data_IF_094772032229
#
_entry.id   IF_094772032229
#
_cell.length_a   1.000
_cell.length_b   1.000
_cell.length_c   1.000
_cell.angle_alpha   90.00
_cell.angle_beta   90.00
_cell.angle_gamma   90.00
#
_symmetry.space_group_name_H-M   'P 1'
#
loop_
_entity.id
_entity.type
_entity.pdbx_description
1 polymer ?
#
# COMPACT_ATOMS: atom_id res chain seq x y z
N UNK A 1 5.19 -26.66 19.76
CA UNK A 1 6.22 -26.26 18.60
C UNK A 1 5.67 -24.74 18.72
N UNK A 2 6.98 -23.78 18.69
CA UNK A 2 6.78 -22.56 18.22
C UNK A 2 5.35 -22.01 16.73
N UNK A 3 4.88 -20.98 17.13
CA UNK A 3 3.80 -21.00 16.03
C UNK A 3 5.02 -20.10 15.20
N UNK A 4 5.81 -18.97 15.21
CA UNK A 4 6.87 -18.59 14.47
C UNK A 4 7.92 -19.92 13.66
N UNK A 5 8.13 -21.01 14.46
CA UNK A 5 8.45 -21.87 13.29
C UNK A 5 7.68 -22.37 12.32
N UNK A 6 6.56 -23.17 13.06
CA UNK A 6 5.59 -23.24 12.19
C UNK A 6 5.12 -22.91 11.03
N UNK A 7 5.43 -21.33 10.99
CA UNK A 7 5.27 -20.15 9.58
C UNK A 7 6.18 -20.58 9.10
N UNK A 8 7.32 -20.46 9.58
CA UNK A 8 8.72 -20.78 8.83
C UNK A 8 8.77 -22.08 7.77
N UNK A 9 8.25 -23.21 7.90
CA UNK A 9 8.27 -24.11 7.48
C UNK A 9 6.83 -23.85 6.13
N UNK A 10 6.24 -23.68 6.69
CA UNK A 10 4.97 -23.29 5.84
C UNK A 10 5.10 -22.22 4.94
N UNK A 11 5.88 -21.42 4.90
CA UNK A 11 6.72 -20.01 3.79
C UNK A 11 7.44 -20.78 2.82
N UNK A 12 8.41 -21.69 3.71
CA UNK A 12 9.40 -22.35 2.70
C UNK A 12 8.45 -23.18 1.68
N UNK A 13 7.47 -23.69 1.98
CA UNK A 13 6.59 -24.76 0.97
C UNK A 13 5.99 -23.78 -0.02
N UNK A 14 4.97 -23.11 0.65
CA UNK A 14 4.39 -21.98 -0.03
C UNK A 14 5.27 -21.41 -1.19
N UNK A 15 6.68 -20.69 -0.66
CA UNK A 15 7.53 -19.67 -1.28
C UNK A 15 8.06 -21.04 -2.74
N UNK A 16 8.29 -22.11 -2.38
CA UNK A 16 8.98 -22.50 -3.23
C UNK A 16 8.09 -23.32 -4.33
N UNK A 17 6.71 -23.48 -3.98
CA UNK A 17 5.70 -23.84 -5.13
C UNK A 17 4.97 -22.30 -5.86
N UNK A 18 5.09 -21.25 -5.43
CA UNK A 18 4.95 -20.19 -6.38
C UNK A 18 6.46 -20.01 -7.40
N UNK A 19 7.65 -20.43 -6.86
CA UNK A 19 8.76 -20.02 -8.27
C UNK A 19 8.57 -21.00 -8.83
N UNK A 20 8.37 -21.93 -8.70
CA UNK A 20 8.46 -23.32 -9.28
C UNK A 20 6.77 -23.69 -9.99
N UNK A 21 5.98 -22.53 -9.94
CA UNK A 21 4.48 -21.99 -10.62
C UNK A 21 4.76 -22.29 -12.87
N UNK A 22 4.35 -23.18 -12.88
CA UNK A 22 4.37 -23.58 -14.27
C UNK A 22 2.93 -23.44 -14.80
N UNK A 23 2.48 -22.65 -15.25
CA UNK A 23 0.99 -22.08 -15.81
C UNK A 23 0.65 -23.26 -16.13
N UNK A 24 1.01 -24.01 -17.25
CA UNK A 24 1.11 -25.10 -18.45
C UNK A 24 0.56 -26.34 -17.98
N UNK A 25 1.18 -26.56 -16.84
CA UNK A 25 1.29 -27.66 -15.52
C UNK A 25 0.38 -27.54 -14.51
N UNK A 26 0.35 -26.75 -13.94
CA UNK A 26 0.00 -26.39 -12.26
C UNK A 26 -1.83 -26.04 -12.25
N UNK A 27 -2.45 -27.05 -11.68
CA UNK A 27 -3.83 -26.44 -11.53
C UNK A 27 -4.43 -25.97 -10.07
N UNK A 28 -2.99 -26.25 -8.75
CA UNK A 28 -2.85 -25.79 -7.86
C UNK A 28 -3.82 -24.24 -7.67
N UNK A 29 -4.60 -24.02 -6.63
CA UNK A 29 -5.39 -23.11 -6.62
C UNK A 29 -4.24 -21.46 -5.94
N UNK A 30 -3.68 -21.35 -7.16
CA UNK A 30 -2.52 -20.22 -6.76
C UNK A 30 -3.15 -18.48 -5.42
N UNK A 31 -4.60 -18.49 -6.03
CA UNK A 31 -5.27 -17.68 -5.50
C UNK A 31 -5.32 -18.45 -4.00
N UNK A 32 -4.92 -19.19 -3.07
CA UNK A 32 -5.01 -19.45 -1.87
C UNK A 32 -3.96 -19.78 -1.28
N UNK A 33 -2.73 -19.79 -2.05
CA UNK A 33 -0.74 -19.70 -1.88
C UNK A 33 -1.16 -18.24 -1.61
N UNK A 34 -1.31 -17.05 -2.49
CA UNK A 34 -1.31 -15.61 -2.27
C UNK A 34 -2.04 -15.38 -1.40
N UNK A 35 -3.55 -15.59 -0.81
CA UNK A 35 -4.46 -15.27 0.49
C UNK A 35 -3.41 -15.90 1.56
N UNK A 36 -2.60 -17.00 1.83
CA UNK A 36 -2.02 -17.49 2.91
C UNK A 36 -0.55 -16.68 3.26
N UNK A 37 -0.13 -16.49 1.81
CA UNK A 37 1.26 -15.24 2.18
C UNK A 37 0.65 -13.88 2.74
N UNK A 38 0.02 -13.70 2.00
CA UNK A 38 -0.72 -12.19 2.81
C UNK A 38 -0.83 -12.33 4.08
N UNK A 39 -1.53 -13.24 4.13
CA UNK A 39 -1.98 -13.38 6.05
C UNK A 39 -1.01 -13.73 7.07
N UNK A 40 0.36 -14.21 6.26
CA UNK A 40 1.61 -14.38 7.27
C UNK A 40 1.95 -12.79 7.37
N UNK A 41 2.47 -12.40 6.21
CA UNK A 41 2.92 -11.06 6.18
C UNK A 41 2.53 -9.99 6.91
N UNK A 42 0.69 -9.87 6.85
CA UNK A 42 0.36 -8.77 7.72
C UNK A 42 -0.02 -9.30 9.02
N UNK A 43 0.14 -10.62 9.44
CA UNK A 43 -0.25 -11.11 11.18
C UNK A 43 1.14 -10.96 11.79
N UNK A 44 2.01 -11.49 11.20
CA UNK A 44 3.30 -11.25 11.93
C UNK A 44 4.16 -10.54 11.92
N UNK A 45 5.25 -9.71 12.42
CA UNK A 45 6.48 -9.42 11.72
C UNK A 45 7.75 -10.23 12.18
N UNK A 46 8.35 -10.98 11.50
CA UNK A 46 9.41 -11.71 12.03
C UNK A 46 10.81 -11.92 11.27
N UNK A 47 12.12 -11.59 11.78
CA UNK A 47 12.96 -11.69 11.61
C UNK A 47 13.46 -13.15 10.51
N UNK A 48 12.64 -14.20 10.82
CA UNK A 48 12.77 -15.30 10.10
C UNK A 48 12.30 -15.38 8.61
N UNK A 49 10.95 -13.97 8.90
CA UNK A 49 10.83 -14.27 7.65
C UNK A 49 11.41 -13.43 6.21
N UNK A 50 12.24 -12.59 6.76
CA UNK A 50 13.60 -11.63 6.23
C UNK A 50 13.65 -12.38 4.19
N UNK A 51 14.43 -13.80 5.25
CA UNK A 51 14.56 -14.31 3.64
C UNK A 51 13.63 -14.23 2.56
N UNK A 52 12.57 -14.89 2.90
CA UNK A 52 11.58 -15.08 1.89
C UNK A 52 11.00 -13.43 1.25
N UNK A 53 10.50 -12.95 2.14
CA UNK A 53 9.92 -11.57 1.84
C UNK A 53 10.93 -10.05 1.30
N UNK A 54 12.04 -10.33 1.21
CA UNK A 54 13.09 -9.47 0.88
C UNK A 54 13.74 -10.33 -0.31
N UNK A 55 13.28 -11.27 -0.48
CA UNK A 55 13.22 -11.70 -2.23
C UNK A 55 12.90 -11.01 -3.24
N UNK A 56 13.71 -10.07 -4.43
CA UNK A 56 13.59 -9.63 -5.23
C UNK A 56 12.50 -10.69 -6.74
N UNK A 57 13.43 -11.59 -6.66
CA UNK A 57 13.10 -12.57 -7.49
C UNK A 57 11.67 -13.11 -7.50
N UNK A 58 11.13 -13.26 -6.58
CA UNK A 58 10.46 -13.73 -5.79
C UNK A 58 8.98 -12.94 -6.27
N UNK A 59 9.34 -11.53 -5.55
CA UNK A 59 8.58 -10.35 -5.87
C UNK A 59 7.94 -10.36 -7.57
N UNK A 60 9.25 -10.39 -8.30
CA UNK A 60 9.05 -10.53 -9.83
C UNK A 60 8.08 -11.47 -10.16
N UNK A 61 8.05 -12.71 -9.74
CA UNK A 61 7.57 -13.71 -10.12
C UNK A 61 6.41 -13.78 -9.22
N UNK A 62 5.60 -13.26 -8.49
CA UNK A 62 4.37 -12.85 -8.09
C UNK A 62 3.43 -11.27 -8.99
N UNK A 63 4.19 -10.62 -9.37
CA UNK A 63 4.24 -9.87 -10.49
C UNK A 63 3.59 -10.70 -11.59
N UNK A 64 4.57 -11.00 -12.32
CA UNK A 64 4.05 -11.94 -13.60
C UNK A 64 3.14 -12.75 -13.45
N UNK A 65 2.96 -13.68 -12.40
CA UNK A 65 1.67 -14.49 -11.93
C UNK A 65 0.86 -13.60 -12.26
N UNK A 66 0.61 -12.78 -11.64
CA UNK A 66 -0.43 -11.56 -11.38
C UNK A 66 -1.07 -10.84 -12.68
N UNK A 67 -0.04 -11.09 -13.70
CA UNK A 67 0.17 -10.71 -15.11
C UNK A 67 -0.96 -11.25 -15.77
N UNK A 68 -0.79 -12.49 -15.91
CA UNK A 68 -0.89 -14.16 -16.66
C UNK A 68 -1.81 -14.36 -16.28
N UNK A 69 -2.30 -14.19 -15.14
CA UNK A 69 -3.71 -14.90 -14.59
C UNK A 69 -5.16 -13.56 -14.41
N UNK A 70 -6.41 -13.84 -14.49
CA UNK A 70 -7.66 -13.43 -14.26
C UNK A 70 -7.61 -13.51 -13.40
N UNK A 71 -7.13 -12.35 -12.04
CA UNK A 71 -7.60 -12.69 -10.77
C UNK A 71 -9.08 -11.70 -10.10
N UNK A 72 -9.83 -12.34 -9.37
CA UNK A 72 -11.03 -11.18 -8.69
C UNK A 72 -10.16 -10.38 -7.82
N UNK A 73 -11.55 -9.57 -7.60
CA UNK A 73 -11.09 -8.28 -6.40
C UNK A 73 -10.63 -8.57 -5.33
N UNK A 74 -10.56 -9.68 -4.97
CA UNK A 74 -10.19 -10.41 -3.54
C UNK A 74 -8.84 -10.53 -3.58
N UNK A 75 -8.53 -11.43 -4.59
CA UNK A 75 -7.40 -12.31 -5.17
C UNK A 75 -6.27 -10.72 -4.78
N UNK A 76 -6.60 -9.85 -6.08
CA UNK A 76 -5.73 -8.62 -6.65
C UNK A 76 -5.32 -7.67 -5.66
N UNK A 77 -6.47 -7.83 -4.16
CA UNK A 77 -6.36 -7.60 -2.75
C UNK A 77 -5.35 -8.04 -2.31
N UNK A 78 -5.36 -9.02 -1.78
CA UNK A 78 -4.51 -10.02 -1.24
C UNK A 78 -2.57 -10.45 -2.10
N UNK A 79 -2.86 -9.78 -3.29
CA UNK A 79 -1.51 -9.42 -3.62
C UNK A 79 -0.96 -7.90 -3.85
N UNK A 80 -1.57 -7.27 -3.95
CA UNK A 80 -1.06 -5.66 -3.37
C UNK A 80 -0.86 -5.66 -1.96
N UNK A 81 -1.87 -6.44 -0.80
CA UNK A 81 -1.47 -6.04 0.25
C UNK A 81 -0.06 -7.01 0.45
N UNK A 82 -0.01 -7.90 -0.08
CA UNK A 82 1.25 -8.91 0.13
C UNK A 82 2.70 -8.22 0.00
N UNK A 83 2.60 -7.60 -1.66
CA UNK A 83 4.01 -7.34 -2.25
C UNK A 83 4.07 -5.43 -1.36
N UNK A 84 3.12 -4.80 -1.28
CA UNK A 84 3.07 -3.45 -0.04
C UNK A 84 3.46 -4.15 1.11
N UNK A 85 3.30 -5.45 1.74
CA UNK A 85 4.09 -5.49 3.12
C UNK A 85 5.45 -5.64 2.93
N UNK A 86 5.63 -6.80 2.04
CA UNK A 86 7.38 -7.03 1.20
C UNK A 86 7.89 -5.58 1.74
N UNK A 87 7.41 -4.42 0.82
CA UNK A 87 8.22 -3.36 0.95
C UNK A 87 7.94 -2.66 1.97
N UNK A 88 7.33 -2.61 3.04
CA UNK A 88 7.14 -1.34 4.06
C UNK A 88 7.35 -2.11 5.22
N UNK A 89 7.23 -3.60 5.22
CA UNK A 89 7.10 -4.25 6.53
C UNK A 89 9.02 -5.31 6.65
N UNK A 90 9.12 -5.70 5.72
CA UNK A 90 10.13 -6.50 5.58
C UNK A 90 11.18 -5.91 5.13
N UNK A 91 11.15 -4.72 4.26
CA UNK A 91 12.09 -4.02 3.57
C UNK A 91 12.37 -4.71 2.22
N UNK A 92 11.82 -5.33 1.71
CA UNK A 92 12.32 -5.20 0.26
C UNK A 92 12.04 -3.81 -0.98
N UNK A 93 13.22 -3.78 -1.41
CA UNK A 93 13.25 -2.67 -1.99
C UNK A 93 12.19 -2.30 -2.69
N UNK A 94 12.21 -0.75 -2.90
CA UNK A 94 10.93 -0.16 -3.69
C UNK A 94 11.22 -0.05 -4.91
N UNK A 95 10.96 -1.25 -5.90
CA UNK A 95 11.38 -1.50 -7.05
C UNK A 95 10.23 -1.27 -7.96
N UNK A 96 10.73 -0.29 -9.14
CA UNK A 96 9.85 0.04 -10.35
C UNK A 96 8.51 -0.63 -10.38
N UNK A 97 8.55 -2.01 -11.01
CA UNK A 97 7.66 -3.59 -11.48
C UNK A 97 6.85 -3.29 -10.08
N UNK A 98 6.89 -3.21 -8.70
CA UNK A 98 5.96 -3.50 -8.07
C UNK A 98 5.41 -2.18 -8.09
N UNK A 99 6.00 -0.69 -8.22
CA UNK A 99 5.60 0.61 -7.84
C UNK A 99 4.04 0.63 -9.02
N UNK A 100 4.96 0.19 -10.26
CA UNK A 100 3.79 1.11 -11.53
C UNK A 100 2.65 -0.55 -11.85
N UNK A 101 2.97 -1.70 -10.95
CA UNK A 101 2.03 -2.66 -11.19
C UNK A 101 0.88 -2.68 -9.72
N UNK A 102 1.02 -1.80 -8.57
CA UNK A 102 -0.24 -1.67 -7.70
C UNK A 102 -0.44 0.34 -8.22
N UNK A 103 0.31 1.20 -8.83
CA UNK A 103 0.02 1.99 -9.66
C UNK A 103 -1.25 1.92 -10.61
N UNK A 104 -0.83 1.10 -11.77
CA UNK A 104 -1.96 0.32 -12.59
C UNK A 104 -3.36 -0.07 -12.00
N UNK A 105 -3.47 0.07 -10.48
CA UNK A 105 -4.50 -1.10 -10.05
C UNK A 105 -5.27 0.58 -9.46
N UNK A 106 -4.67 1.72 -9.00
CA UNK A 106 -5.04 2.91 -8.20
C UNK A 106 -6.55 3.38 -8.49
N UNK A 107 -7.43 3.06 -9.56
CA UNK A 107 -8.68 3.00 -10.00
C UNK A 107 -9.84 1.87 -9.58
N UNK A 108 -8.82 0.85 -9.72
CA UNK A 108 -9.66 -0.78 -9.53
C UNK A 108 -10.49 -0.56 -7.99
N UNK A 109 -11.52 -0.91 -8.58
CA UNK A 109 -12.72 -0.98 -7.50
C UNK A 109 -12.37 -2.20 -6.44
N UNK A 110 -12.43 -1.49 -5.13
CA UNK A 110 -11.81 -2.85 -4.13
C UNK A 110 -10.60 -2.81 -3.61
N UNK A 111 -10.29 -2.60 -4.81
CA UNK A 111 -8.64 -2.69 -4.65
C UNK A 111 -7.97 -1.51 -4.45
N UNK A 112 -8.32 -0.15 -4.37
CA UNK A 112 -7.40 1.08 -4.68
C UNK A 112 -7.12 1.62 -3.25
N UNK A 113 -8.40 1.26 -2.11
CA UNK A 113 -7.46 1.58 -1.28
C UNK A 113 -6.70 0.75 -0.95
N UNK A 114 -6.36 -0.59 -0.92
CA UNK A 114 -5.68 -1.48 -0.34
C UNK A 114 -3.82 -0.12 -1.35
N UNK A 115 -3.67 0.02 -2.54
CA UNK A 115 -3.18 0.55 -3.28
C UNK A 115 -2.61 2.11 -2.72
N UNK A 116 -3.62 2.76 -2.08
CA UNK A 116 -3.15 4.17 -1.32
C UNK A 116 -3.13 3.34 -0.15
N UNK A 117 -2.58 2.53 1.07
CA UNK A 117 -1.72 2.24 1.62
C UNK A 117 -0.29 2.42 1.68
N UNK A 118 0.04 1.81 0.63
CA UNK A 118 1.14 1.73 0.18
C UNK A 118 1.47 2.36 -0.81
N UNK A 119 1.46 2.77 -1.75
CA UNK A 119 2.18 3.95 -3.09
C UNK A 119 2.71 4.79 -2.21
N UNK A 120 2.62 5.09 -1.17
CA UNK A 120 3.28 6.70 -0.74
C UNK A 120 4.54 5.83 -0.14
N UNK A 121 4.47 4.48 -0.18
CA UNK A 121 6.11 4.00 0.78
C UNK A 121 7.25 3.48 -0.24
N UNK A 122 7.01 3.88 -1.64
CA UNK A 122 7.33 3.90 -2.96
C UNK A 122 8.01 5.31 -3.26
N UNK A 123 9.75 5.44 -3.30
CA UNK A 123 10.02 6.96 -4.26
C UNK A 123 9.80 7.45 -4.89
N UNK A 124 9.54 6.14 -5.98
CA UNK A 124 8.84 6.93 -7.35
C UNK A 124 6.96 7.12 -7.26
N UNK A 125 6.77 7.23 -5.99
CA UNK A 125 5.43 8.03 -6.17
C UNK A 125 5.60 10.03 -5.93
N UNK A 126 6.65 9.96 -5.09
CA UNK A 126 7.24 11.43 -5.15
C UNK A 126 8.09 12.30 -6.24
N UNK A 127 7.74 11.22 -7.35
CA UNK A 127 8.54 11.61 -8.13
C UNK A 127 7.70 11.69 -9.66
N UNK A 128 6.17 11.42 -9.20
CA UNK A 128 5.14 11.02 -10.35
C UNK A 128 4.34 12.03 -10.56
N UNK A 129 4.14 12.23 -11.76
CA UNK A 129 3.56 13.51 -12.18
C UNK A 129 1.91 13.59 -11.53
N UNK A 130 1.56 12.34 -11.53
CA UNK A 130 0.31 12.13 -11.34
C UNK A 130 -0.10 12.77 -9.86
N UNK A 131 0.91 12.23 -8.69
CA UNK A 131 1.46 12.11 -7.08
C UNK A 131 0.34 12.84 -6.79
N UNK A 132 0.28 14.29 -7.01
CA UNK A 132 -0.90 15.13 -6.15
C UNK A 132 -2.19 15.05 -6.60
N UNK A 133 -2.78 14.96 -7.92
CA UNK A 133 -4.15 14.55 -8.29
C UNK A 133 -4.58 12.91 -7.55
N UNK A 134 -3.74 12.37 -7.25
CA UNK A 134 -3.96 11.13 -7.01
C UNK A 134 -3.74 11.01 -5.41
N UNK A 135 -3.44 11.69 -4.10
CA UNK A 135 -3.63 12.15 -3.42
C UNK A 135 -4.73 12.92 -2.98
N UNK A 136 -5.10 14.21 -3.50
CA UNK A 136 -6.49 14.63 -3.03
C UNK A 136 -7.49 13.94 -4.05
N UNK A 137 -7.24 12.64 -4.44
CA UNK A 137 -8.69 11.70 -4.88
C UNK A 137 -8.71 10.69 -3.62
N UNK A 138 -7.79 10.55 -2.87
CA UNK A 138 -7.45 9.50 -1.89
C UNK A 138 -8.71 9.68 -1.00
N UNK A 139 -9.43 10.60 -0.66
CA UNK A 139 -10.57 10.55 0.54
C UNK A 139 -11.72 10.51 -0.19
N UNK A 140 -11.93 10.20 -1.47
CA UNK A 140 -12.88 9.28 -2.08
C UNK A 140 -12.92 8.05 -2.34
N UNK A 141 -12.27 7.16 -2.32
CA UNK A 141 -11.58 5.78 -2.41
C UNK A 141 -12.55 4.99 -1.16
N UNK A 142 -13.17 4.34 -1.90
CA UNK A 142 -13.65 3.56 -0.85
C UNK A 142 -13.28 2.36 -0.30
N UNK A 143 -13.34 2.34 1.54
CA UNK A 143 -14.41 2.73 2.33
C UNK A 143 -13.49 4.47 2.78
N UNK A 144 -14.73 5.45 2.46
CA UNK A 144 -14.52 6.82 2.92
C UNK A 144 -13.68 6.75 3.92
N UNK A 145 -14.35 6.54 4.97
CA UNK A 145 -13.53 6.93 6.43
C UNK A 145 -12.17 6.65 6.83
N UNK A 146 -11.60 5.15 6.81
CA UNK A 146 -10.53 4.92 6.02
C UNK A 146 -9.40 5.65 5.36
N UNK A 147 -10.04 6.04 4.34
CA UNK A 147 -9.06 6.57 3.10
C UNK A 147 -8.92 7.94 3.43
N UNK A 148 -9.84 8.65 4.06
CA UNK A 148 -9.80 9.76 4.66
C UNK A 148 -8.80 9.81 5.88
N UNK A 149 -8.75 9.07 6.89
CA UNK A 149 -7.77 9.08 7.87
C UNK A 149 -6.34 8.17 7.21
N UNK A 150 -6.20 7.99 5.75
CA UNK A 150 -5.55 7.61 5.53
C UNK A 150 -4.60 8.46 5.02
N UNK A 151 -5.33 10.02 4.10
CA UNK A 151 -5.17 10.93 3.27
C UNK A 151 -4.65 11.63 4.03
N UNK A 152 -5.07 11.68 5.74
CA UNK A 152 -4.86 12.66 6.85
C UNK A 152 -3.29 12.39 6.75
N UNK A 153 -2.76 10.91 7.28
CA UNK A 153 -1.57 10.64 7.73
C UNK A 153 -0.44 10.78 6.69
N UNK A 154 -1.08 10.64 5.40
CA UNK A 154 -0.42 10.87 4.29
C UNK A 154 0.13 12.60 4.17
N UNK A 155 -0.95 13.33 4.13
CA UNK A 155 0.01 14.80 4.45
C UNK A 155 0.24 15.46 4.98
N UNK A 156 0.44 14.25 6.40
CA UNK A 156 1.10 15.23 7.76
C UNK A 156 2.70 14.38 7.17
N UNK A 157 2.47 13.16 6.58
CA UNK A 157 4.48 12.70 5.91
C UNK A 157 5.18 13.76 5.43
N UNK A 158 4.55 14.04 3.98
CA UNK A 158 4.77 15.18 3.46
C UNK A 158 5.38 16.53 3.76
N UNK A 159 4.31 17.10 4.42
CA UNK A 159 4.44 18.61 5.76
C UNK A 159 5.88 18.28 6.42
N UNK A 160 5.57 17.26 7.12
CA UNK A 160 6.67 16.55 7.81
C UNK A 160 8.53 16.52 7.04
N UNK A 161 8.64 15.94 5.87
CA UNK A 161 9.38 15.87 4.97
C UNK A 161 9.62 17.35 3.85
N UNK A 162 9.15 18.33 4.33
CA UNK A 162 9.08 19.71 4.39
C UNK A 162 8.74 19.56 2.25
N UNK A 163 8.20 18.30 1.79
CA UNK A 163 8.16 18.17 -0.02
C UNK A 163 7.05 19.13 -0.44
N UNK A 164 7.52 20.02 -1.28
CA UNK A 164 6.75 21.38 -2.03
C UNK A 164 5.27 21.12 -2.77
N UNK A 165 4.36 21.54 -1.85
CA UNK A 165 3.21 21.25 -2.65
C UNK A 165 2.46 22.19 -3.66
N UNK A 166 2.65 21.46 -5.05
CA UNK A 166 2.12 23.26 -5.91
C UNK A 166 0.79 23.36 -5.80
N UNK A 167 0.69 25.13 -5.43
CA UNK A 167 -0.04 26.07 -4.72
C UNK A 167 -2.21 25.44 -5.10
N UNK A 168 -2.29 24.82 -6.48
CA UNK A 168 -3.29 24.47 -6.76
C UNK A 168 -3.72 23.43 -5.59
N UNK A 169 -2.90 22.04 -5.59
CA UNK A 169 -2.89 20.83 -4.81
C UNK A 169 -3.17 21.44 -3.24
N UNK A 170 -2.10 21.86 -2.58
CA UNK A 170 -2.42 23.08 -1.49
C UNK A 170 -3.86 23.56 -1.17
N UNK A 171 -4.14 24.16 -1.99
CA UNK A 171 -6.01 24.98 -1.42
C UNK A 171 -6.48 23.67 -1.65
N UNK A 172 -6.65 22.78 -2.68
CA UNK A 172 -7.53 21.41 -2.12
C UNK A 172 -7.36 20.67 -1.26
N UNK A 173 -6.20 20.71 -0.99
CA UNK A 173 -5.87 19.95 0.37
C UNK A 173 -6.32 20.89 1.83
N UNK A 174 -6.32 21.86 2.14
CA UNK A 174 -6.81 23.22 3.02
C UNK A 174 -8.43 22.84 2.90
N UNK A 175 -8.67 23.02 1.92
CA UNK A 175 -10.29 23.04 1.55
C UNK A 175 -10.79 21.83 2.38
N UNK A 176 -9.98 20.23 2.11
CA UNK A 176 -10.76 19.47 2.52
C UNK A 176 -10.63 18.85 4.05
N UNK A 177 -9.20 19.54 4.85
CA UNK A 177 -9.06 19.58 6.31
C UNK A 177 -10.23 20.76 6.88
N UNK A 178 -10.39 21.72 5.95
CA UNK A 178 -11.72 22.89 6.63
C UNK A 178 -12.95 21.56 6.46
N UNK A 179 -13.32 21.05 5.19
CA UNK A 179 -14.52 20.46 5.69
C UNK A 179 -14.44 19.49 6.95
N UNK A 180 -12.92 18.87 7.48
CA UNK A 180 -12.94 18.04 8.52
C UNK A 180 -13.17 18.50 10.01
N UNK A 181 -12.47 20.01 9.63
CA UNK A 181 -12.68 20.56 11.23
C UNK A 181 -13.91 20.70 11.30
N UNK A 182 -14.81 21.01 10.57
CA UNK A 182 -15.94 21.21 11.13
C UNK A 182 -17.08 19.98 10.99
N UNK A 183 -16.98 18.93 10.75
CA UNK A 183 -17.31 17.76 11.00
C UNK A 183 -16.90 17.06 12.14
N UNK A 184 -15.09 17.33 12.99
CA UNK A 184 -14.96 16.87 14.11
C UNK A 184 -15.51 17.51 15.18
N UNK A 185 -16.08 16.15 16.01
CA UNK A 185 -16.62 15.99 17.10
C UNK A 185 -15.31 16.25 18.45
N UNK A 186 -13.70 15.89 18.05
CA UNK A 186 -12.95 15.81 18.74
C UNK A 186 -12.06 16.81 18.99
N UNK A 187 -11.82 17.70 20.25
CA UNK A 187 -11.13 18.65 19.74
C UNK A 187 -9.22 18.37 19.77
N UNK A 188 -8.66 16.96 20.33
CA UNK A 188 -8.00 16.75 19.56
C UNK A 188 -7.69 16.47 17.69
N UNK A 189 -8.09 15.97 17.24
CA UNK A 189 -8.53 15.74 16.11
C UNK A 189 -8.97 17.44 15.45
N UNK A 190 -9.59 18.19 15.76
CA UNK A 190 -9.86 19.54 15.63
C UNK A 190 -8.68 20.45 15.74
N UNK A 191 -7.62 20.43 16.70
CA UNK A 191 -6.31 21.01 16.83
C UNK A 191 -5.60 20.39 15.47
N UNK A 192 -5.13 19.26 15.47
CA UNK A 192 -4.17 18.42 14.37
C UNK A 192 -5.09 19.02 12.85
N UNK A 193 -6.24 19.18 12.47
CA UNK A 193 -6.48 19.73 11.53
C UNK A 193 -5.76 21.32 11.31
N UNK A 194 -6.22 22.03 12.10
CA UNK A 194 -5.84 23.80 12.60
C UNK A 194 -4.43 23.78 12.32
N UNK A 195 -3.84 22.80 12.78
CA UNK A 195 -2.12 23.24 12.39
C UNK A 195 -2.05 22.06 11.49
N UNK A 196 -2.20 21.36 10.55
CA UNK A 196 -2.13 21.08 9.26
C UNK A 196 -2.43 22.32 8.26
N UNK A 197 -3.50 23.16 8.53
CA UNK A 197 -3.80 24.47 7.17
C UNK A 197 -2.54 25.34 7.71
N UNK A 198 -2.31 25.68 9.22
CA UNK A 198 -1.64 26.65 9.35
C UNK A 198 -0.25 26.17 8.45
N UNK A 199 0.21 24.57 8.70
CA UNK A 199 1.60 24.50 7.57
C UNK A 199 1.50 24.68 6.67
N UNK A 200 0.27 24.41 5.74
CA UNK A 200 0.48 24.99 4.39
C UNK A 200 0.67 25.74 4.07
N UNK A 201 -0.53 27.14 5.03
CA UNK A 201 0.08 28.54 4.82
C UNK A 201 0.76 28.92 4.83
N UNK A 202 1.32 28.45 5.22
CA UNK A 202 3.22 28.59 5.60
C UNK A 202 4.07 28.39 5.40
N UNK A 203 3.98 27.44 4.23
CA UNK A 203 4.90 26.60 3.50
C UNK A 203 4.77 27.83 2.14
N UNK A 204 5.64 28.36 1.35
CA UNK A 204 5.60 29.37 0.40
C UNK A 204 5.76 28.16 -1.20
#
# INVERSE_FOLDING_TARGET
>A
MNTVVKNVDKLKDIVCKIKSYDVMVNKEELPLLFAELEKISRKEKSKFYLEYFTDVNFALKIISLARSFKFNEKEVTNIVSLLGNMVRRYGLPPLDEIFYFLFSLKDKKKVSYYVSLFITAFPQFHEHDDKWRYLTSMPKIAPKDKSERNFYFEVKKIISSEENIPSFYKDEIISKFEEYLDKAKNEIYKNEYKEIIKSLLLSS
#
